data_IF_446575392351
#
_entry.id   IF_446575392351
#
_cell.length_a   1.000
_cell.length_b   1.000
_cell.length_c   1.000
_cell.angle_alpha   90.00
_cell.angle_beta   90.00
_cell.angle_gamma   90.00
#
_symmetry.space_group_name_H-M   'P 1'
#
loop_
_entity.id
_entity.type
_entity.pdbx_description
1 polymer ?
#
# COMPACT_ATOMS: atom_id res chain seq x y z
N UNK A 1 4.65 -24.92 -31.51
CA UNK A 1 3.80 -24.04 -30.86
C UNK A 1 2.45 -24.87 -30.27
N UNK A 2 2.58 -24.05 -28.96
CA UNK A 2 1.52 -24.39 -28.01
C UNK A 2 0.03 -23.56 -28.65
N UNK A 3 -0.82 -24.38 -27.90
CA UNK A 3 -2.32 -23.94 -28.52
C UNK A 3 -2.54 -22.22 -28.27
N UNK A 4 -1.88 -21.77 -26.82
CA UNK A 4 -1.93 -20.31 -26.38
C UNK A 4 -1.10 -19.88 -26.87
N UNK A 5 0.01 -20.06 -27.45
CA UNK A 5 0.59 -18.94 -28.42
C UNK A 5 -0.05 -18.75 -29.66
N UNK A 6 -0.65 -19.89 -30.82
CA UNK A 6 -1.17 -19.60 -31.81
C UNK A 6 -2.31 -18.71 -31.58
N UNK A 7 -3.11 -18.96 -30.40
CA UNK A 7 -4.25 -17.94 -30.47
C UNK A 7 -4.07 -16.69 -29.76
N UNK A 8 -2.95 -16.75 -29.19
CA UNK A 8 -2.45 -15.20 -28.79
C UNK A 8 -1.70 -14.51 -30.16
N UNK A 9 -1.12 -15.32 -31.57
CA UNK A 9 -1.11 -14.64 -31.97
C UNK A 9 -1.60 -14.21 -33.06
N UNK A 10 -2.81 -15.07 -33.23
CA UNK A 10 -3.97 -14.69 -34.39
C UNK A 10 -4.75 -13.50 -33.62
N UNK A 11 -5.15 -13.63 -32.26
CA UNK A 11 -5.94 -12.46 -31.70
C UNK A 11 -4.99 -11.17 -32.11
N UNK A 12 -3.69 -11.22 -31.66
CA UNK A 12 -2.81 -9.49 -31.65
C UNK A 12 -2.83 -9.34 -33.46
N UNK A 13 -2.93 -10.27 -34.21
CA UNK A 13 -3.08 -9.92 -35.83
C UNK A 13 -4.41 -9.02 -35.64
N UNK A 14 -5.71 -9.98 -35.42
CA UNK A 14 -6.72 -9.46 -35.86
C UNK A 14 -7.02 -8.35 -35.17
N UNK A 15 -6.47 -7.78 -34.14
CA UNK A 15 -6.76 -6.30 -32.91
C UNK A 15 -5.68 -5.30 -33.93
N UNK A 16 -4.58 -6.02 -35.03
CA UNK A 16 -3.84 -4.44 -35.55
C UNK A 16 -4.68 -4.43 -36.54
N UNK A 17 -5.32 -5.25 -37.51
CA UNK A 17 -5.96 -4.64 -38.80
C UNK A 17 -7.68 -4.81 -38.53
N UNK A 18 -8.55 -4.90 -37.37
CA UNK A 18 -9.73 -4.93 -37.38
C UNK A 18 -10.04 -3.50 -36.97
N UNK A 19 -10.96 -3.13 -37.37
CA UNK A 19 -11.75 -1.90 -36.63
C UNK A 19 -12.38 -1.99 -35.18
N UNK A 20 -12.23 -1.13 -34.79
CA UNK A 20 -12.49 -0.65 -33.06
C UNK A 20 -13.82 -1.06 -32.78
N UNK A 21 -14.20 -2.61 -32.59
CA UNK A 21 -15.97 -2.90 -32.52
C UNK A 21 -16.17 -3.28 -31.32
N UNK A 22 -16.64 -2.94 -30.38
CA UNK A 22 -16.34 -3.43 -28.74
C UNK A 22 -17.31 -4.58 -28.76
N UNK A 23 -18.26 -4.33 -29.37
CA UNK A 23 -19.74 -5.18 -29.10
C UNK A 23 -19.39 -6.44 -30.14
N UNK A 24 -18.49 -6.60 -31.08
CA UNK A 24 -17.92 -7.97 -32.11
C UNK A 24 -17.28 -8.96 -31.00
N UNK A 25 -18.24 -9.81 -31.14
CA UNK A 25 -17.89 -11.11 -30.40
C UNK A 25 -16.67 -11.76 -30.40
N UNK A 26 -16.04 -11.91 -31.95
CA UNK A 26 -14.50 -11.98 -32.48
C UNK A 26 -13.65 -10.90 -31.56
N UNK A 27 -13.81 -9.31 -31.70
CA UNK A 27 -12.97 -8.45 -31.29
C UNK A 27 -13.00 -9.04 -29.17
N UNK A 28 -14.03 -9.47 -28.75
CA UNK A 28 -14.15 -9.26 -27.33
C UNK A 28 -13.47 -10.94 -27.10
N UNK A 29 -13.34 -11.84 -27.77
CA UNK A 29 -12.42 -13.19 -27.75
C UNK A 29 -10.82 -13.16 -27.99
N UNK A 30 -10.62 -11.80 -28.94
CA UNK A 30 -9.18 -11.63 -29.37
C UNK A 30 -8.73 -10.94 -28.21
N UNK A 31 -9.42 -10.10 -26.96
CA UNK A 31 -8.72 -9.39 -26.28
C UNK A 31 -8.99 -10.66 -25.26
N UNK A 32 -9.19 -11.20 -25.27
CA UNK A 32 -9.29 -12.25 -24.02
C UNK A 32 -8.41 -13.67 -24.19
N UNK A 33 -8.00 -13.74 -25.67
CA UNK A 33 -7.07 -15.01 -25.94
C UNK A 33 -5.44 -14.37 -25.74
N UNK A 34 -4.73 -12.96 -25.56
CA UNK A 34 -3.67 -12.84 -25.50
C UNK A 34 -3.56 -13.59 -24.08
N UNK A 35 -2.40 -13.95 -24.42
CA UNK A 35 -1.40 -14.33 -23.38
C UNK A 35 -0.28 -12.92 -23.19
N UNK A 36 -0.95 -12.21 -22.06
CA UNK A 36 -0.64 -10.94 -21.65
C UNK A 36 1.34 -10.95 -20.95
N UNK A 37 1.43 -12.45 -20.36
CA UNK A 37 2.76 -12.44 -19.69
C UNK A 37 3.72 -12.73 -20.95
N UNK A 38 3.72 -12.57 -21.94
CA UNK A 38 4.10 -12.92 -23.49
C UNK A 38 4.17 -11.70 -24.18
N UNK A 39 3.46 -10.76 -23.66
CA UNK A 39 3.63 -9.65 -24.67
C UNK A 39 5.18 -8.84 -25.03
N UNK A 40 5.14 -8.61 -26.21
CA UNK A 40 6.38 -7.91 -26.81
C UNK A 40 5.74 -6.48 -26.49
N UNK A 41 6.94 -5.68 -26.91
CA UNK A 41 6.69 -3.79 -26.10
C UNK A 41 5.90 -3.74 -26.83
N UNK A 42 6.26 -3.71 -28.81
CA UNK A 42 4.98 -3.19 -30.01
C UNK A 42 3.85 -3.65 -29.64
N UNK A 43 3.71 -4.89 -29.02
CA UNK A 43 2.33 -5.53 -28.90
C UNK A 43 1.48 -4.62 -27.64
N UNK A 44 2.18 -5.00 -26.68
CA UNK A 44 1.82 -3.66 -25.18
C UNK A 44 1.78 -2.44 -26.14
N UNK A 45 2.52 -1.78 -26.60
CA UNK A 45 1.79 -0.22 -26.88
C UNK A 45 0.81 -0.49 -27.89
N UNK A 46 0.07 -1.59 -28.21
CA UNK A 46 -1.11 -1.09 -29.76
C UNK A 46 -1.90 -1.80 -28.33
N UNK A 47 -2.02 -2.66 -27.14
CA UNK A 47 -2.93 -2.88 -26.09
C UNK A 47 -3.20 -1.55 -25.25
N UNK A 48 -2.15 -1.06 -24.95
CA UNK A 48 -2.55 0.44 -24.33
C UNK A 48 -3.19 1.38 -25.65
N UNK A 49 -3.28 1.38 -26.33
CA UNK A 49 -3.57 2.10 -27.73
C UNK A 49 -4.97 1.87 -27.68
N UNK A 50 -5.41 -0.16 -27.48
CA UNK A 50 -6.86 0.56 -27.41
C UNK A 50 -7.76 0.45 -26.24
N UNK A 51 -6.64 0.21 -24.81
CA UNK A 51 -7.51 0.54 -23.93
C UNK A 51 -7.59 2.20 -23.69
N UNK A 52 -6.94 2.84 -24.23
CA UNK A 52 -7.42 4.49 -24.05
C UNK A 52 -8.77 4.59 -25.12
N UNK A 53 -8.40 4.01 -26.15
CA UNK A 53 -9.88 4.37 -27.09
C UNK A 53 -11.14 3.71 -26.85
N UNK A 54 -11.01 2.14 -25.67
CA UNK A 54 -12.56 1.63 -25.60
C UNK A 54 -13.01 2.11 -24.67
N UNK A 55 -14.53 2.65 -25.25
CA UNK A 55 -15.26 2.92 -24.04
C UNK A 55 -16.67 1.96 -22.82
N UNK A 56 -16.49 0.45 -23.38
CA UNK A 56 -16.74 -0.73 -22.53
C UNK A 56 -15.69 -0.68 -21.68
N UNK A 57 -16.41 -1.11 -20.30
CA UNK A 57 -15.56 -0.95 -19.18
C UNK A 57 -15.08 -2.56 -19.27
N UNK A 58 -15.84 -3.68 -18.96
CA UNK A 58 -15.07 -4.71 -19.07
C UNK A 58 -13.86 -5.23 -19.99
N UNK A 59 -14.18 -4.87 -21.15
CA UNK A 59 -12.96 -4.65 -21.81
C UNK A 59 -11.73 -4.09 -21.45
N UNK A 60 -11.97 -2.89 -20.78
CA UNK A 60 -10.74 -2.07 -20.18
C UNK A 60 -10.19 -2.52 -19.04
N UNK A 61 -11.03 -3.31 -18.26
CA UNK A 61 -10.83 -3.79 -16.78
C UNK A 61 -10.11 -4.69 -17.12
N UNK A 62 -10.73 -5.59 -18.45
CA UNK A 62 -9.96 -6.94 -18.97
C UNK A 62 -8.52 -7.02 -19.25
N UNK A 63 -8.35 -5.50 -19.57
CA UNK A 63 -6.66 -5.36 -20.35
C UNK A 63 -5.92 -4.63 -18.96
N UNK A 64 -6.42 -3.92 -18.25
CA UNK A 64 -5.81 -3.39 -17.32
C UNK A 64 -5.16 -4.78 -16.28
N UNK A 65 -6.58 -5.64 -15.86
CA UNK A 65 -5.73 -6.87 -15.43
C UNK A 65 -4.72 -7.29 -15.81
N UNK A 66 -4.89 -7.87 -17.21
CA UNK A 66 -3.80 -8.68 -18.19
C UNK A 66 -2.40 -7.58 -18.21
N UNK A 67 -2.63 -6.40 -18.30
CA UNK A 67 -1.02 -5.71 -18.27
C UNK A 67 -0.28 -5.61 -16.74
N UNK A 68 -1.40 -5.79 -15.55
CA UNK A 68 -0.16 -5.73 -14.28
C UNK A 68 0.42 -7.44 -14.46
N UNK A 69 0.28 -7.83 -15.04
CA UNK A 69 0.97 -9.02 -14.86
C UNK A 69 2.31 -9.25 -15.79
N UNK A 70 2.46 -8.23 -16.62
CA UNK A 70 3.51 -8.16 -17.44
C UNK A 70 4.62 -7.59 -16.98
N UNK A 71 5.16 -8.26 -15.68
CA UNK A 71 6.52 -7.53 -15.26
C UNK A 71 7.76 -7.44 -16.00
N UNK A 72 7.98 -7.59 -17.11
CA UNK A 72 9.29 -7.25 -17.95
C UNK A 72 9.11 -6.72 -18.65
N UNK A 73 7.72 -5.77 -18.48
CA UNK A 73 7.84 -4.08 -19.94
C UNK A 73 7.69 -3.04 -18.90
N UNK A 74 8.02 -1.98 -19.40
CA UNK A 74 8.06 -0.50 -18.78
C UNK A 74 6.57 -0.55 -19.07
N UNK A 75 5.95 -0.10 -18.39
CA UNK A 75 4.28 0.22 -17.97
C UNK A 75 3.55 1.54 -17.48
N UNK A 76 4.33 2.46 -16.59
CA UNK A 76 4.68 3.13 -15.61
C UNK A 76 3.38 3.92 -15.84
N UNK A 77 3.95 4.83 -16.99
CA UNK A 77 2.97 5.85 -18.03
C UNK A 77 1.35 5.51 -18.52
N UNK A 78 2.03 4.18 -18.55
CA UNK A 78 0.33 3.65 -18.78
C UNK A 78 -0.59 3.79 -17.71
N UNK A 79 -0.32 3.13 -16.38
CA UNK A 79 -1.23 2.96 -15.06
C UNK A 79 -1.47 3.94 -14.66
N UNK A 80 -0.04 5.12 -14.88
CA UNK A 80 -0.60 6.79 -14.22
C UNK A 80 -1.63 7.21 -15.30
N UNK A 81 -1.45 6.89 -16.72
CA UNK A 81 -2.60 7.97 -17.14
C UNK A 81 -3.88 6.33 -17.05
N UNK A 82 -3.90 5.66 -16.92
CA UNK A 82 -5.06 4.63 -16.55
C UNK A 82 -6.25 5.09 -15.14
N UNK A 83 -5.39 5.27 -14.34
CA UNK A 83 -5.50 5.84 -12.83
C UNK A 83 -6.30 7.04 -12.87
N UNK A 84 -5.37 8.24 -14.01
CA UNK A 84 -6.44 9.37 -14.95
C UNK A 84 -7.77 9.28 -15.09
N UNK A 85 -7.72 7.77 -16.01
CA UNK A 85 -8.67 8.20 -16.94
C UNK A 85 -9.82 7.16 -16.63
N UNK A 86 -9.68 6.52 -15.52
CA UNK A 86 -10.91 5.85 -15.04
C UNK A 86 -12.00 6.48 -13.68
N UNK A 87 -12.93 6.23 -13.69
CA UNK A 87 -13.61 6.50 -12.59
C UNK A 87 -14.36 6.10 -11.47
N UNK A 88 -14.03 4.54 -12.13
CA UNK A 88 -14.48 3.45 -10.73
C UNK A 88 -13.73 3.10 -9.98
N UNK A 89 -13.64 2.84 -9.21
CA UNK A 89 -12.85 2.76 -7.89
C UNK A 89 -11.63 1.56 -7.81
N UNK A 90 -12.61 0.51 -8.58
CA UNK A 90 -11.73 -1.11 -8.59
C UNK A 90 -11.38 -0.66 -9.85
N UNK A 91 -11.38 0.03 -10.96
CA UNK A 91 -10.79 -0.02 -12.06
C UNK A 91 -9.49 1.01 -11.66
N UNK A 92 -9.83 2.09 -10.74
CA UNK A 92 -8.25 2.88 -10.17
C UNK A 92 -7.40 2.45 -9.34
N UNK A 93 -8.12 1.22 -8.30
CA UNK A 93 -7.58 0.38 -7.76
C UNK A 93 -6.60 -0.39 -8.56
N UNK A 94 -6.80 -1.03 -9.48
CA UNK A 94 -6.39 -1.77 -10.05
C UNK A 94 -5.16 -1.20 -10.87
N UNK A 95 -5.24 0.20 -11.05
CA UNK A 95 -4.54 1.16 -12.19
C UNK A 95 -3.00 1.30 -11.31
N UNK A 96 -3.36 1.45 -9.86
CA UNK A 96 -2.47 1.87 -8.65
C UNK A 96 -1.68 1.10 -8.69
N UNK A 97 -2.18 -0.53 -8.75
CA UNK A 97 -1.57 -1.65 -8.20
C UNK A 97 -0.46 -2.11 -9.56
N UNK A 98 -0.93 -1.58 -10.52
CA UNK A 98 0.21 -1.76 -11.39
C UNK A 98 1.41 -0.76 -11.40
N UNK A 99 1.27 0.78 -10.83
CA UNK A 99 2.06 1.65 -10.60
C UNK A 99 2.83 1.56 -8.88
N UNK A 100 1.93 0.56 -8.08
CA UNK A 100 2.88 -0.30 -7.30
C UNK A 100 3.89 -0.71 -7.76
N UNK A 101 4.41 -1.60 -8.78
CA UNK A 101 5.63 -2.08 -8.92
C UNK A 101 6.57 -1.25 -9.63
N UNK A 102 6.57 0.39 -9.94
CA UNK A 102 7.41 0.94 -10.39
C UNK A 102 7.51 1.94 -9.22
N UNK A 103 6.99 1.95 -8.00
CA UNK A 103 7.94 2.64 -6.90
C UNK A 103 9.14 2.35 -7.00
N UNK A 104 9.89 3.03 -6.47
CA UNK A 104 11.54 3.30 -6.43
C UNK A 104 11.60 1.86 -5.46
N UNK A 105 12.77 1.36 -5.51
CA UNK A 105 13.58 0.71 -4.35
C UNK A 105 14.29 1.56 -3.15
N UNK A 106 14.43 2.86 -3.78
CA UNK A 106 14.66 4.25 -2.65
C UNK A 106 13.91 4.65 -1.25
N UNK A 107 14.31 3.85 -0.42
CA UNK A 107 13.31 4.15 0.79
C UNK A 107 12.26 4.11 0.81
N UNK A 108 11.34 2.97 1.02
CA UNK A 108 10.10 3.22 1.11
C UNK A 108 9.26 3.70 3.17
N UNK A 109 10.66 3.58 3.63
CA UNK A 109 11.16 4.37 4.73
C UNK A 109 11.85 4.65 5.57
N UNK A 110 11.82 4.47 7.00
CA UNK A 110 12.30 3.75 7.74
C UNK A 110 12.04 3.20 9.42
N UNK A 111 12.11 2.35 10.36
CA UNK A 111 11.43 2.46 11.54
C UNK A 111 12.73 2.56 12.92
N UNK A 112 12.37 3.27 13.82
CA UNK A 112 13.79 3.81 14.89
C UNK A 112 14.38 5.06 14.45
N UNK A 113 15.20 5.58 14.85
CA UNK A 113 16.42 6.13 14.46
C UNK A 113 15.57 8.34 14.89
N UNK A 114 15.19 8.73 14.37
CA UNK A 114 15.07 10.30 14.24
C UNK A 114 13.67 10.28 13.39
N UNK A 115 12.79 11.34 14.02
CA UNK A 115 11.48 11.29 13.08
C UNK A 115 12.17 12.41 12.14
N UNK A 116 11.55 12.08 11.08
CA UNK A 116 11.39 13.25 9.69
C UNK A 116 11.66 14.93 9.95
N UNK A 117 12.44 15.46 9.70
CA UNK A 117 12.74 16.91 9.76
C UNK A 117 11.34 17.68 9.63
N UNK A 118 10.41 17.30 8.87
CA UNK A 118 9.06 18.08 9.05
C UNK A 118 8.99 18.40 10.48
N UNK A 119 8.83 17.37 11.49
CA UNK A 119 8.37 17.64 12.71
C UNK A 119 9.48 18.44 13.66
N UNK A 120 10.48 19.05 12.95
CA UNK A 120 11.40 19.72 14.04
C UNK A 120 10.75 21.37 13.98
N UNK A 121 10.47 21.56 15.39
CA UNK A 121 9.93 22.59 16.13
C UNK A 121 8.28 22.32 16.21
N UNK A 122 8.11 21.25 15.56
CA UNK A 122 6.30 20.82 15.66
C UNK A 122 6.00 20.01 17.02
N UNK A 123 6.86 20.57 18.20
CA UNK A 123 6.69 19.62 19.42
C UNK A 123 4.80 19.61 19.80
N UNK A 124 4.07 20.65 19.63
CA UNK A 124 2.78 20.78 19.63
C UNK A 124 1.88 20.29 18.75
N UNK A 125 1.73 19.59 17.51
CA UNK A 125 1.63 18.79 16.92
C UNK A 125 1.60 17.36 17.34
N UNK A 126 2.40 16.83 18.06
CA UNK A 126 2.58 15.17 18.15
C UNK A 126 2.07 15.72 19.95
N UNK A 127 3.16 15.91 21.15
CA UNK A 127 2.56 16.40 21.96
C UNK A 127 1.30 16.37 22.46
N UNK A 128 0.63 15.93 23.44
CA UNK A 128 -0.63 16.36 24.15
C UNK A 128 -1.23 16.71 25.30
N UNK A 129 -1.01 17.69 26.14
CA UNK A 129 -0.97 17.98 27.34
C UNK A 129 0.70 17.65 27.89
N UNK A 130 0.31 16.48 29.02
CA UNK A 130 1.52 15.98 29.72
C UNK A 130 1.77 14.98 28.52
N UNK A 131 0.87 14.37 27.82
CA UNK A 131 1.69 13.07 27.23
C UNK A 131 2.90 13.51 26.02
N UNK A 132 3.73 12.55 26.34
CA UNK A 132 4.78 12.59 25.42
C UNK A 132 4.53 11.71 24.36
N UNK A 133 5.56 11.58 23.11
CA UNK A 133 5.59 10.79 22.25
C UNK A 133 7.26 10.85 21.84
N UNK A 134 7.08 9.18 20.99
CA UNK A 134 8.20 8.67 20.68
C UNK A 134 8.07 8.62 18.69
N UNK A 135 8.80 8.66 18.00
CA UNK A 135 9.28 8.14 16.53
C UNK A 135 8.93 6.41 16.89
N UNK A 136 7.98 6.25 16.26
CA UNK A 136 8.33 4.52 15.97
C UNK A 136 8.60 4.34 14.58
N UNK A 137 8.31 5.05 13.80
CA UNK A 137 8.52 4.36 11.85
C UNK A 137 7.34 5.82 11.35
N UNK A 138 8.64 6.13 9.81
CA UNK A 138 8.08 6.73 8.51
C UNK A 138 7.98 5.66 7.49
N UNK A 139 7.22 5.90 6.95
CA UNK A 139 7.06 5.32 5.21
C UNK A 139 6.50 6.13 4.77
N UNK A 140 6.64 5.87 3.18
CA UNK A 140 6.18 6.54 1.79
C UNK A 140 4.42 6.31 1.78
N UNK A 141 3.58 7.19 1.55
CA UNK A 141 2.46 6.93 1.59
C UNK A 141 2.22 5.97 0.36
N UNK A 142 1.41 4.70 0.57
CA UNK A 142 1.38 3.73 -0.78
C UNK A 142 0.72 3.77 -1.44
N UNK A 143 -0.09 4.99 -1.49
CA UNK A 143 -1.37 5.79 -2.52
C UNK A 143 -1.04 7.21 -2.90
N UNK A 144 0.00 7.69 -2.31
CA UNK A 144 0.10 9.15 -2.25
C UNK A 144 1.77 9.42 -2.67
N UNK A 145 2.68 8.93 -3.67
CA UNK A 145 4.02 8.90 -3.25
C UNK A 145 4.83 10.24 -2.99
N UNK A 146 3.67 11.62 -3.12
CA UNK A 146 4.88 12.62 -2.88
C UNK A 146 4.31 12.61 -1.17
N UNK A 147 3.58 12.09 -0.39
CA UNK A 147 3.91 12.24 1.06
C UNK A 147 4.19 10.71 1.56
N UNK A 148 4.05 11.32 3.25
CA UNK A 148 4.52 9.84 4.19
C UNK A 148 3.48 9.77 4.96
N UNK A 149 3.16 8.52 5.57
CA UNK A 149 2.90 8.43 7.24
C UNK A 149 3.91 8.51 8.18
N UNK A 150 4.01 9.00 9.23
CA UNK A 150 4.86 8.75 10.14
C UNK A 150 4.30 8.06 11.54
N UNK A 151 4.57 7.19 11.99
CA UNK A 151 3.79 7.04 13.49
C UNK A 151 4.89 7.33 14.49
N UNK A 152 3.91 8.16 15.86
CA UNK A 152 4.49 7.84 17.15
C UNK A 152 3.43 7.30 17.88
N UNK A 153 4.08 7.07 18.76
CA UNK A 153 3.85 6.12 20.09
C UNK A 153 3.79 6.79 21.19
N UNK A 154 3.08 6.75 22.42
CA UNK A 154 3.27 7.07 23.83
C UNK A 154 3.96 6.90 24.13
N UNK A 155 5.08 7.69 25.24
CA UNK A 155 6.38 7.40 25.74
C UNK A 155 6.03 6.10 26.86
N UNK A 156 5.09 6.46 27.34
CA UNK A 156 4.20 5.83 28.63
C UNK A 156 3.53 4.40 28.00
N UNK A 157 3.39 3.04 28.21
CA UNK A 157 3.29 2.10 27.75
C UNK A 157 1.76 1.62 28.51
N UNK A 158 1.43 2.80 29.87
CA UNK A 158 0.45 1.87 30.08
C UNK A 158 -0.79 2.70 29.89
N UNK A 159 -0.43 4.04 29.28
CA UNK A 159 -0.99 4.77 28.43
C UNK A 159 -1.70 4.30 26.74
N UNK A 160 -0.50 3.98 26.34
CA UNK A 160 -1.65 3.41 25.06
C UNK A 160 -1.82 1.77 25.02
N UNK A 161 -1.47 1.09 26.26
CA UNK A 161 -1.94 -0.31 26.39
C UNK A 161 -4.08 -0.31 26.58
N UNK A 162 -3.65 0.73 27.97
CA UNK A 162 -5.41 1.32 28.14
C UNK A 162 -6.38 1.39 26.76
N UNK A 163 -5.52 2.91 25.84
CA UNK A 163 -5.94 3.70 24.91
C UNK A 163 -5.17 2.87 23.70
N UNK A 164 -5.93 1.21 23.24
CA UNK A 164 -5.19 0.69 22.18
C UNK A 164 -6.48 0.90 20.88
N UNK A 165 -7.46 1.16 20.77
CA UNK A 165 -8.47 1.23 20.12
C UNK A 165 -9.19 2.47 19.60
N UNK A 166 -9.74 2.69 18.65
CA UNK A 166 -10.30 3.64 17.64
C UNK A 166 -11.97 3.69 18.26
N UNK A 167 -12.10 4.73 19.00
CA UNK A 167 -11.54 6.47 18.54
C UNK A 167 -10.76 6.61 19.49
N UNK A 168 -10.61 6.20 20.70
CA UNK A 168 -9.60 6.75 21.57
C UNK A 168 -8.17 6.26 21.53
N UNK A 169 -7.77 5.16 20.54
CA UNK A 169 -6.62 4.76 20.37
C UNK A 169 -5.41 6.06 20.23
N UNK A 170 -4.26 5.81 21.36
CA UNK A 170 -3.59 6.56 21.22
C UNK A 170 -1.95 6.90 20.67
N UNK A 171 -1.97 6.31 19.65
CA UNK A 171 -1.25 5.97 18.75
C UNK A 171 -1.28 6.93 17.26
N UNK A 172 -0.46 7.82 17.23
CA UNK A 172 -0.91 9.24 16.28
C UNK A 172 -0.26 8.11 14.97
N UNK A 173 -1.11 8.19 13.89
CA UNK A 173 -0.71 8.30 12.62
C UNK A 173 -0.80 9.80 11.92
N UNK A 174 0.29 10.31 11.16
CA UNK A 174 0.57 11.72 10.47
C UNK A 174 1.06 11.61 9.22
N UNK A 175 0.30 12.20 8.40
CA UNK A 175 0.68 12.01 6.58
C UNK A 175 1.05 13.58 6.93
N UNK A 176 2.60 13.44 6.05
CA UNK A 176 2.84 14.66 5.84
C UNK A 176 3.95 14.82 4.70
N UNK A 177 4.13 15.82 3.85
CA UNK A 177 5.08 16.28 3.25
C UNK A 177 6.65 15.01 2.93
N UNK A 178 7.22 14.56 1.87
CA UNK A 178 8.14 13.85 1.88
C UNK A 178 9.47 14.55 2.99
N UNK A 179 10.12 14.21 3.66
CA UNK A 179 10.65 14.69 4.55
C UNK A 179 12.22 13.59 4.36
N UNK A 180 13.47 14.33 4.95
CA UNK A 180 14.75 13.00 5.84
C UNK A 180 14.22 13.26 6.71
N UNK A 181 15.33 12.30 7.56
CA UNK A 181 15.55 12.35 8.79
C UNK A 181 16.29 13.51 9.25
N UNK A 182 15.47 13.92 10.50
CA UNK A 182 16.12 14.88 11.23
C UNK A 182 17.29 14.64 12.04
N UNK A 183 18.15 15.68 12.06
CA UNK A 183 19.33 15.61 13.00
C UNK A 183 18.62 15.80 14.49
N UNK A 184 18.01 16.42 14.72
CA UNK A 184 17.37 16.52 16.05
C UNK A 184 16.91 15.16 16.50
N UNK A 185 17.01 14.47 17.98
CA UNK A 185 16.98 13.69 19.04
C UNK A 185 15.67 13.95 19.51
N UNK A 186 14.35 15.01 19.70
CA UNK A 186 13.66 15.53 20.33
C UNK A 186 12.65 14.21 20.42
N UNK A 187 12.15 13.16 19.17
CA UNK A 187 11.38 12.04 18.94
C UNK A 187 11.82 10.66 19.35
N UNK A 188 13.31 10.89 19.35
CA UNK A 188 13.80 9.89 19.15
C UNK A 188 13.60 8.58 20.14
N UNK A 189 13.09 7.05 19.64
CA UNK A 189 13.40 5.89 20.20
C UNK A 189 13.95 5.10 20.59
N UNK A 190 14.55 5.60 21.98
CA UNK A 190 15.77 4.90 22.56
C UNK A 190 16.27 3.34 22.27
N UNK A 191 14.79 2.90 22.57
CA UNK A 191 14.71 1.37 22.74
C UNK A 191 14.41 0.71 21.00
N UNK A 192 14.91 1.67 19.90
CA UNK A 192 14.61 1.21 18.61
C UNK A 192 15.94 1.71 17.74
N UNK A 193 16.94 0.40 17.36
CA UNK A 193 17.78 1.12 16.37
C UNK A 193 17.33 1.13 14.98
N UNK A 194 17.85 2.31 14.18
CA UNK A 194 17.35 2.75 12.94
C UNK A 194 17.70 1.29 11.69
N UNK A 195 16.51 1.33 11.16
CA UNK A 195 16.38 0.46 9.92
C UNK A 195 15.79 0.99 8.80
N UNK A 196 16.29 0.86 7.44
CA UNK A 196 16.00 1.57 6.46
C UNK A 196 14.48 0.91 5.97
N UNK A 197 13.70 0.76 5.72
CA UNK A 197 12.34 0.23 5.13
C UNK A 197 12.96 -0.33 3.79
N UNK A 198 12.97 -1.31 2.87
CA UNK A 198 13.07 -1.10 1.42
C UNK A 198 11.84 -1.41 0.86
N UNK A 199 11.48 -1.85 -0.44
CA UNK A 199 10.79 -2.09 -1.24
C UNK A 199 10.20 -3.35 -0.84
N UNK A 200 8.96 -3.53 -0.63
CA UNK A 200 7.87 -5.04 -0.56
C UNK A 200 7.79 -5.73 -1.38
N UNK A 201 7.25 -7.08 -1.42
CA UNK A 201 7.39 -7.94 -2.76
C UNK A 201 5.45 -7.72 -2.81
N UNK A 202 5.21 -8.09 -4.10
CA UNK A 202 3.64 -8.28 -4.28
C UNK A 202 3.12 -9.84 -3.91
N UNK A 203 2.33 -9.89 -2.88
CA UNK A 203 1.63 -10.77 -2.54
C UNK A 203 0.03 -11.08 -2.92
N UNK A 204 -0.33 -12.40 -2.41
CA UNK A 204 -2.15 -12.34 -2.76
C UNK A 204 -2.22 -12.44 -0.93
N UNK A 205 -3.30 -11.97 -0.68
CA UNK A 205 -4.07 -11.61 0.54
C UNK A 205 -3.57 -13.37 1.51
N UNK A 206 -4.02 -14.42 1.18
CA UNK A 206 -4.21 -15.20 1.70
C UNK A 206 -2.54 -16.13 1.97
N UNK A 207 -1.64 -15.81 1.41
CA UNK A 207 0.14 -16.02 1.41
C UNK A 207 0.71 -15.10 2.06
N UNK A 208 -0.24 -13.87 2.11
CA UNK A 208 0.55 -13.15 3.33
C UNK A 208 0.41 -13.12 4.31
N UNK A 209 -0.82 -14.15 4.71
CA UNK A 209 -1.51 -14.35 5.96
C UNK A 209 -0.82 -15.78 6.92
N UNK A 210 0.17 -16.38 5.65
CA UNK A 210 1.28 -17.50 6.26
C UNK A 210 2.61 -16.87 6.22
N UNK A 211 3.42 -15.82 5.97
CA UNK A 211 4.57 -15.50 5.82
C UNK A 211 4.58 -14.41 7.02
N UNK A 212 5.96 -14.51 7.96
CA UNK A 212 5.99 -13.22 8.30
C UNK A 212 6.72 -12.27 7.78
N UNK A 213 6.16 -10.98 7.95
CA UNK A 213 5.95 -9.36 7.19
C UNK A 213 6.49 -8.23 7.89
N UNK A 214 7.21 -7.43 8.10
CA UNK A 214 7.47 -6.53 8.92
C UNK A 214 6.22 -4.91 8.55
N UNK A 215 5.60 -5.23 7.64
CA UNK A 215 4.67 -4.56 7.02
C UNK A 215 3.37 -5.09 5.69
N UNK A 216 2.80 -4.64 5.98
CA UNK A 216 1.34 -5.27 4.96
C UNK A 216 0.75 -4.53 4.61
N UNK A 217 0.56 -4.09 3.26
CA UNK A 217 -0.01 -2.80 2.57
C UNK A 217 -1.44 -3.23 2.17
N UNK A 218 -2.64 -3.18 2.49
CA UNK A 218 -3.97 -3.67 1.60
C UNK A 218 -4.65 -4.56 2.09
N UNK A 219 -5.31 -5.31 1.55
CA UNK A 219 -5.73 -6.47 1.70
C UNK A 219 -6.73 -6.53 2.89
N UNK A 220 -6.76 -7.67 3.85
CA UNK A 220 -7.32 -8.10 4.92
C UNK A 220 -6.25 -7.99 5.78
N UNK A 221 -6.35 -7.21 6.85
CA UNK A 221 -5.58 -7.24 8.47
C UNK A 221 -5.13 -9.07 9.05
N UNK A 222 -4.19 -9.19 9.23
CA UNK A 222 -3.55 -10.57 9.78
C UNK A 222 -4.04 -9.92 11.37
N UNK A 223 -4.81 -10.53 11.89
CA UNK A 223 -5.14 -10.31 12.98
C UNK A 223 -4.63 -11.08 14.16
N UNK A 224 -4.18 -10.75 15.42
CA UNK A 224 -3.96 -11.80 16.65
C UNK A 224 -5.08 -12.41 17.21
N UNK A 225 -6.04 -11.48 17.41
CA UNK A 225 -6.91 -11.18 17.88
C UNK A 225 -8.46 -11.25 17.07
N UNK A 226 -9.38 -12.23 16.72
CA UNK A 226 -10.50 -11.81 15.86
C UNK A 226 -11.57 -12.04 16.92
N UNK A 227 -11.84 -10.42 17.33
CA UNK A 227 -13.05 -9.66 18.22
C UNK A 227 -13.52 -8.51 17.41
N UNK A 228 -14.50 -8.84 17.30
CA UNK A 228 -15.90 -7.97 16.18
C UNK A 228 -15.40 -6.42 16.94
N UNK A 229 -15.16 -5.98 18.10
CA UNK A 229 -15.42 -4.88 19.12
C UNK A 229 -14.16 -3.67 18.23
N UNK A 230 -13.13 -4.58 17.54
CA UNK A 230 -11.67 -3.62 17.36
C UNK A 230 -12.30 -2.84 15.77
N UNK A 231 -13.55 -3.94 15.05
CA UNK A 231 -13.77 -3.61 14.18
C UNK A 231 -14.85 -2.37 13.58
N UNK A 232 -15.98 -2.40 14.97
CA UNK A 232 -16.99 -1.75 14.99
C UNK A 232 -16.57 -0.39 14.82
N UNK A 233 -16.72 0.27 15.28
CA UNK A 233 -16.51 1.46 15.50
C UNK A 233 -15.73 2.00 13.84
N UNK A 234 -14.80 1.09 13.46
CA UNK A 234 -14.13 1.67 12.12
C UNK A 234 -14.87 1.03 11.01
N UNK A 235 -15.91 0.29 11.21
CA UNK A 235 -16.80 -0.15 10.02
C UNK A 235 -17.84 0.91 10.08
N UNK A 236 -18.73 1.28 11.56
CA UNK A 236 -19.46 2.56 11.62
C UNK A 236 -19.13 3.64 11.14
N UNK A 237 -18.06 4.00 10.53
CA UNK A 237 -17.17 5.62 9.84
C UNK A 237 -16.93 4.99 8.82
N UNK A 238 -17.19 3.73 8.31
CA UNK A 238 -16.53 3.61 6.74
C UNK A 238 -14.75 3.55 6.68
N UNK A 239 -14.21 3.46 7.58
CA UNK A 239 -12.67 3.61 8.03
C UNK A 239 -12.18 1.96 7.43
N UNK A 240 -11.12 2.35 6.32
CA UNK A 240 -11.12 1.09 6.07
C UNK A 240 -9.48 0.53 6.16
N UNK A 241 -9.01 -0.47 6.07
CA UNK A 241 -7.65 -1.04 6.38
C UNK A 241 -6.50 -0.23 5.48
N UNK A 242 -5.60 0.05 6.24
CA UNK A 242 -4.62 0.94 5.22
C UNK A 242 -3.38 -0.22 5.14
N UNK A 243 -2.73 -0.24 6.48
CA UNK A 243 -1.74 -1.17 6.53
C UNK A 243 -1.31 -1.21 7.85
N UNK A 244 -0.80 -2.42 7.78
CA UNK A 244 -0.08 -3.11 9.49
C UNK A 244 1.57 -3.29 9.86
N UNK A 245 1.91 -3.30 10.73
CA UNK A 245 2.70 -3.30 11.13
C UNK A 245 3.11 -4.34 12.49
N UNK A 246 3.85 -5.40 11.60
CA UNK A 246 3.93 -6.31 12.85
C UNK A 246 5.17 -6.44 13.42
N UNK A 247 5.44 -7.35 14.38
CA UNK A 247 6.64 -7.05 15.44
C UNK A 247 7.26 -8.21 15.44
N UNK A 248 6.20 -9.39 14.79
CA UNK A 248 7.11 -10.54 14.26
C UNK A 248 7.87 -10.37 13.21
N UNK A 249 7.74 -9.71 12.18
CA UNK A 249 8.84 -8.96 11.32
C UNK A 249 9.69 -8.26 11.57
N UNK A 250 10.45 -8.26 12.71
CA UNK A 250 11.59 -7.15 13.25
C UNK A 250 12.87 -7.69 12.80
N UNK A 251 13.81 -7.34 12.32
CA UNK A 251 15.06 -7.85 12.41
C UNK A 251 15.56 -7.93 13.59
N UNK A 252 16.42 -8.96 14.03
CA UNK A 252 17.02 -9.12 15.25
C UNK A 252 17.41 -7.86 15.81
N UNK A 253 18.67 -6.86 15.31
CA UNK A 253 18.96 -5.99 15.31
C UNK A 253 18.28 -4.62 15.78
N UNK A 254 16.96 -4.71 15.36
CA UNK A 254 15.86 -3.43 15.58
C UNK A 254 16.04 -2.92 17.06
N UNK A 255 15.59 -4.21 18.08
CA UNK A 255 15.45 -3.61 19.26
C UNK A 255 16.93 -3.83 20.46
N UNK A 256 17.31 -2.85 20.85
CA UNK A 256 18.13 -2.35 21.78
C UNK A 256 18.13 -3.51 23.10
N UNK A 257 19.62 -3.71 22.97
CA UNK A 257 19.68 -5.01 24.02
C UNK A 257 19.35 -3.85 25.47
N UNK A 258 18.40 -5.28 26.47
CA UNK A 258 17.35 -5.24 27.39
C UNK A 258 16.15 -4.20 26.84
N UNK A 259 16.03 -3.81 26.14
CA UNK A 259 14.31 -3.09 25.37
C UNK A 259 13.54 -4.32 25.10
N UNK A 260 12.06 -4.00 25.31
CA UNK A 260 10.62 -4.31 25.10
C UNK A 260 10.07 -4.01 23.94
N UNK A 261 9.65 -5.24 23.03
CA UNK A 261 8.86 -4.81 21.66
C UNK A 261 7.94 -3.60 22.17
N UNK A 262 7.59 -2.25 21.53
CA UNK A 262 6.65 -1.82 22.02
C UNK A 262 4.91 -1.74 22.29
N UNK A 263 4.75 -3.53 21.51
CA UNK A 263 3.17 -4.09 21.23
C UNK A 263 3.50 -5.20 21.66
N UNK A 264 4.45 -5.81 22.77
CA UNK A 264 4.71 -6.81 23.68
C UNK A 264 4.53 -8.39 22.23
N UNK A 265 5.54 -7.55 21.22
CA UNK A 265 5.01 -9.46 20.48
C UNK A 265 3.81 -9.21 19.53
N UNK A 266 3.50 -7.56 19.27
CA UNK A 266 2.36 -7.65 18.71
C UNK A 266 1.73 -6.98 17.44
N UNK A 267 0.99 -6.08 16.73
CA UNK A 267 0.58 -5.93 15.69
C UNK A 267 0.18 -4.52 15.53
N UNK A 268 0.35 -3.51 14.93
CA UNK A 268 -0.38 -2.10 14.57
C UNK A 268 -1.12 -1.99 13.51
N UNK A 269 -2.73 -1.91 13.56
CA UNK A 269 -3.45 -2.06 12.52
C UNK A 269 -3.75 -0.04 11.81
N UNK A 270 -3.45 0.08 11.40
CA UNK A 270 -3.56 1.75 10.71
C UNK A 270 -4.80 1.49 9.66
N UNK A 271 -5.50 2.21 9.88
CA UNK A 271 -7.10 2.68 9.05
C UNK A 271 -6.94 3.81 8.13
N UNK A 272 -8.00 4.14 7.00
CA UNK A 272 -7.70 5.51 6.61
C UNK A 272 -9.11 5.47 6.16
N UNK A 273 -10.02 6.49 5.84
CA UNK A 273 -10.65 6.82 4.89
C UNK A 273 -10.65 6.80 3.66
N UNK A 274 -11.23 6.09 2.71
CA UNK A 274 -10.93 5.61 1.22
C UNK A 274 -11.59 6.19 0.94
N UNK A 275 -11.69 7.71 0.21
CA UNK A 275 -11.90 8.58 -0.50
C UNK A 275 -12.51 8.13 -2.31
N UNK A 276 -13.38 9.09 -2.62
CA UNK A 276 -13.73 8.52 -4.42
C UNK A 276 -11.91 8.94 -4.93
N UNK A 277 -11.65 9.82 -4.41
CA UNK A 277 -10.16 10.20 -5.34
C UNK A 277 -8.94 10.27 -4.32
N UNK A 278 -9.35 10.45 -3.17
CA UNK A 278 -8.12 9.81 -2.05
C UNK A 278 -8.44 9.40 -0.82
N UNK A 279 -7.20 8.78 -0.68
CA UNK A 279 -7.11 7.99 1.09
C UNK A 279 -6.76 9.42 1.70
N UNK A 280 -7.59 9.04 2.99
CA UNK A 280 -7.83 10.74 3.85
C UNK A 280 -7.42 9.77 5.23
N UNK A 281 -6.99 10.78 5.88
CA UNK A 281 -6.61 10.88 7.51
C UNK A 281 -6.45 9.11 7.63
N UNK A 282 -5.22 9.05 7.64
CA UNK A 282 -4.58 7.44 8.40
C UNK A 282 -4.71 8.14 9.55
N UNK A 283 -5.16 6.84 10.76
CA UNK A 283 -5.78 6.54 11.78
C UNK A 283 -5.38 5.36 12.51
N UNK A 284 -4.50 5.25 14.06
CA UNK A 284 -4.03 4.06 14.15
C UNK A 284 -5.62 3.40 14.59
N UNK A 285 -5.98 2.41 14.26
CA UNK A 285 -6.95 1.79 14.49
C UNK A 285 -7.22 0.69 15.65
N UNK A 286 -6.27 0.29 16.05
CA UNK A 286 -5.75 -0.52 17.22
C UNK A 286 -4.58 -0.99 17.09
N UNK A 287 -3.93 -1.68 18.39
CA UNK A 287 -3.26 -2.35 18.32
C UNK A 287 -3.33 -3.44 19.10
N UNK A 288 -2.83 -4.97 18.83
CA UNK A 288 -3.10 -6.43 19.30
C UNK A 288 -1.58 -6.83 20.03
N UNK A 289 -1.38 -7.25 21.24
CA UNK A 289 -0.59 -8.39 21.40
C UNK A 289 -0.88 -9.42 21.33
N UNK A 290 0.34 -10.74 21.25
CA UNK A 290 0.00 -12.32 21.63
C UNK A 290 -0.39 -12.67 23.42
#
# INVERSE_FOLDING_TARGET
MSLNQQRHKESMKYLTTAPLRENNAKFISAISDIAYESLTTDEAVLIERLYFKLKNLALRNQILYGLIRCKELELKDFFQNAYKKERYLDMRLLAVHGLAYYASEDRAGWIGGNAPEFFDGQSDLIHEGNQKYIFYLSLIHPFKPESMISIFIPEDYEEYLENNIYPNCSIKAIEHPISTESTEAMFTNPGLIKHAISGGELSNDEKSMDQSFLIKVGGNPRLIQNEDYYLTKLKEESISFLFQVDEEGYPETLLQEDCNYPFGFGSLYIYAKMGTTEVQHPVAGFWQFS
#
